data_IF_711719849285
#
_entry.id   IF_711719849285
#
_cell.length_a   1.000
_cell.length_b   1.000
_cell.length_c   1.000
_cell.angle_alpha   90.00
_cell.angle_beta   90.00
_cell.angle_gamma   90.00
#
_symmetry.space_group_name_H-M   'P 1'
#
loop_
_entity.id
_entity.type
_entity.pdbx_description
1 polymer ?
#
# COMPACT_ATOMS: atom_id res chain seq x y z
N UNK A 1 -35.95 -22.26 -38.61
CA UNK A 1 -35.33 -21.09 -37.88
C UNK A 1 -35.50 -20.78 -36.62
N UNK A 2 -34.79 -21.28 -36.01
CA UNK A 2 -34.57 -21.32 -34.20
C UNK A 2 -35.49 -20.31 -33.39
N UNK A 3 -36.50 -19.97 -32.89
CA UNK A 3 -37.32 -19.40 -32.32
C UNK A 3 -36.21 -19.06 -30.61
N UNK A 4 -35.07 -18.63 -30.59
CA UNK A 4 -34.57 -19.34 -29.40
C UNK A 4 -33.13 -17.63 -29.76
N UNK A 5 -33.42 -17.52 -31.11
CA UNK A 5 -32.82 -15.99 -31.01
C UNK A 5 -33.20 -14.64 -31.20
N UNK A 6 -34.70 -14.87 -30.91
CA UNK A 6 -35.56 -13.31 -30.50
C UNK A 6 -35.57 -13.07 -28.92
N UNK A 7 -35.15 -13.92 -28.24
CA UNK A 7 -35.29 -13.30 -26.68
C UNK A 7 -33.91 -12.91 -25.91
N UNK A 8 -32.97 -12.40 -26.97
CA UNK A 8 -32.32 -11.43 -26.03
C UNK A 8 -32.46 -10.10 -26.70
N UNK A 9 -33.23 -9.36 -26.76
CA UNK A 9 -33.48 -8.08 -27.01
C UNK A 9 -34.14 -7.62 -26.05
N UNK A 10 -34.10 -8.07 -24.56
CA UNK A 10 -34.40 -7.20 -23.45
C UNK A 10 -33.79 -7.39 -22.47
N UNK A 11 -32.50 -7.73 -22.58
CA UNK A 11 -30.97 -7.38 -22.00
C UNK A 11 -30.81 -5.83 -21.59
N UNK A 12 -31.25 -5.72 -20.51
CA UNK A 12 -30.73 -3.93 -20.31
C UNK A 12 -29.49 -3.98 -20.38
N UNK A 13 -29.10 -3.27 -21.66
CA UNK A 13 -28.07 -2.72 -21.95
C UNK A 13 -27.25 -1.78 -21.24
N UNK A 14 -26.41 -2.33 -20.37
CA UNK A 14 -26.28 -1.54 -19.08
C UNK A 14 -25.46 -0.59 -19.24
N UNK A 15 -26.40 0.57 -19.37
CA UNK A 15 -26.02 1.89 -19.89
C UNK A 15 -24.54 2.01 -19.48
N UNK A 16 -24.04 2.59 -20.16
CA UNK A 16 -22.46 3.38 -19.21
C UNK A 16 -22.72 4.72 -18.65
N UNK A 17 -22.86 4.65 -17.09
CA UNK A 17 -22.91 5.49 -16.15
C UNK A 17 -22.34 6.48 -17.22
N UNK A 18 -22.65 7.30 -17.04
CA UNK A 18 -22.54 8.61 -17.60
C UNK A 18 -21.68 9.61 -16.13
N UNK A 19 -21.14 9.53 -15.58
CA UNK A 19 -20.56 10.28 -14.55
C UNK A 19 -20.32 12.01 -14.87
N UNK A 20 -20.72 12.91 -14.05
CA UNK A 20 -20.44 14.41 -14.24
C UNK A 20 -19.51 14.96 -13.73
N UNK A 21 -18.89 13.89 -12.76
CA UNK A 21 -17.84 14.89 -11.58
C UNK A 21 -16.84 13.30 -11.12
N UNK A 22 -15.61 13.73 -11.06
CA UNK A 22 -14.43 13.03 -10.38
C UNK A 22 -13.84 13.48 -9.29
N UNK A 23 -14.27 12.83 -8.31
CA UNK A 23 -13.51 12.87 -7.26
C UNK A 23 -11.92 12.08 -7.05
N UNK A 24 -10.94 12.57 -6.12
CA UNK A 24 -10.01 11.65 -5.94
C UNK A 24 -9.76 11.54 -4.27
N UNK A 25 -9.26 10.64 -3.85
CA UNK A 25 -9.48 10.46 -2.12
C UNK A 25 -7.82 9.45 -2.12
N UNK A 26 -7.40 9.49 -1.07
CA UNK A 26 -6.26 8.60 -0.26
C UNK A 26 -7.24 6.95 -0.11
N UNK A 27 -6.95 6.59 -0.49
CA UNK A 27 -6.91 5.05 -0.19
C UNK A 27 -6.65 4.46 1.29
N UNK A 28 -8.09 4.31 1.98
CA UNK A 28 -7.55 3.32 3.07
C UNK A 28 -7.36 2.01 2.83
N UNK A 29 -6.42 1.26 3.72
CA UNK A 29 -6.12 -0.16 3.66
C UNK A 29 -7.19 -0.87 2.88
N UNK A 30 -8.61 -1.21 3.92
CA UNK A 30 -9.70 -1.39 4.02
C UNK A 30 -10.10 -1.55 2.13
N UNK A 31 -10.27 0.05 1.37
CA UNK A 31 -10.55 0.08 0.36
C UNK A 31 -9.76 -0.42 -0.38
N UNK A 32 -8.60 -0.39 -0.65
CA UNK A 32 -7.43 -1.58 -1.18
C UNK A 32 -8.17 -2.79 -1.07
N UNK A 33 -7.99 -3.59 -0.27
CA UNK A 33 -8.46 -4.77 -0.10
C UNK A 33 -10.00 -4.82 -1.04
N UNK A 34 -10.93 -3.71 -0.81
CA UNK A 34 -12.37 -4.41 -1.52
C UNK A 34 -12.33 -4.20 -3.57
N UNK A 35 -11.16 -3.70 -3.61
CA UNK A 35 -10.54 -3.73 -5.02
C UNK A 35 -10.20 -4.75 -5.64
N UNK A 36 -9.41 -5.40 -4.25
CA UNK A 36 -8.85 -6.79 -4.74
C UNK A 36 -9.56 -8.13 -4.80
N UNK A 37 -9.42 -9.25 -6.10
CA UNK A 37 -10.03 -10.10 -6.05
C UNK A 37 -8.75 -11.36 -5.47
N UNK A 38 -7.99 -10.80 -4.83
CA UNK A 38 -7.43 -11.95 -3.95
C UNK A 38 -5.65 -11.57 -3.88
N UNK A 39 -5.08 -11.94 -2.83
CA UNK A 39 -3.72 -11.41 -2.53
C UNK A 39 -3.07 -12.35 -3.37
N UNK A 40 -1.74 -11.68 -3.63
CA UNK A 40 -0.46 -12.19 -4.38
C UNK A 40 0.66 -12.65 -3.10
N UNK A 41 0.79 -13.85 -3.56
CA UNK A 41 2.12 -14.59 -2.11
C UNK A 41 3.31 -14.63 -2.70
N UNK A 42 3.08 -15.20 -4.43
CA UNK A 42 4.37 -15.45 -4.54
C UNK A 42 4.88 -14.65 -5.94
N UNK A 43 6.27 -14.72 -6.29
CA UNK A 43 6.93 -13.61 -7.25
C UNK A 43 7.08 -14.44 -8.55
N UNK A 44 6.20 -15.39 -9.16
CA UNK A 44 6.27 -16.27 -10.07
C UNK A 44 5.31 -15.15 -11.30
N UNK A 45 5.81 -15.53 -12.29
CA UNK A 45 4.93 -15.34 -13.76
C UNK A 45 4.23 -16.26 -14.39
N UNK A 46 4.78 -17.16 -15.07
CA UNK A 46 4.32 -17.88 -15.73
C UNK A 46 5.10 -19.30 -15.56
N UNK A 47 4.59 -20.79 -15.92
CA UNK A 47 5.56 -21.88 -16.14
C UNK A 47 6.43 -21.79 -17.21
N UNK A 48 7.64 -22.33 -17.24
CA UNK A 48 8.75 -21.88 -18.53
C UNK A 48 8.07 -23.17 -19.38
N UNK A 49 7.55 -24.17 -19.24
CA UNK A 49 7.69 -25.35 -20.01
C UNK A 49 6.22 -24.81 -20.90
N UNK A 50 4.77 -25.35 -19.82
CA UNK A 50 3.29 -24.81 -20.08
C UNK A 50 3.05 -23.81 -20.72
N UNK A 51 3.65 -22.54 -20.06
CA UNK A 51 3.30 -20.86 -20.55
C UNK A 51 2.06 -20.97 -19.82
N UNK A 52 1.59 -21.72 -18.65
CA UNK A 52 0.15 -20.95 -17.78
C UNK A 52 0.93 -20.42 -17.11
N UNK A 53 -0.19 -19.71 -16.42
CA UNK A 53 0.01 -18.80 -15.26
C UNK A 53 0.54 -19.38 -13.84
N UNK A 54 1.35 -19.02 -13.15
CA UNK A 54 1.40 -20.01 -11.61
C UNK A 54 0.42 -19.77 -10.89
N UNK A 55 -0.12 -21.08 -9.45
CA UNK A 55 -0.77 -20.15 -8.78
C UNK A 55 -0.30 -19.22 -7.79
N UNK A 56 -1.84 -18.39 -7.08
CA UNK A 56 -1.03 -17.23 -6.84
C UNK A 56 -0.05 -16.14 -7.04
N UNK A 57 0.72 -16.47 -8.12
CA UNK A 57 1.79 -15.63 -8.67
C UNK A 57 0.93 -14.48 -9.30
N UNK A 58 2.03 -13.56 -10.39
CA UNK A 58 1.61 -12.44 -10.42
C UNK A 58 0.61 -12.35 -11.52
N UNK A 59 0.19 -13.26 -12.60
CA UNK A 59 -0.39 -13.56 -13.37
C UNK A 59 -1.55 -14.57 -13.26
N UNK A 60 -1.78 -14.94 -12.06
CA UNK A 60 -2.57 -15.83 -11.63
C UNK A 60 -4.22 -15.73 -11.98
N UNK A 61 -4.69 -16.93 -12.99
CA UNK A 61 -5.92 -16.92 -13.28
C UNK A 61 -7.01 -16.90 -12.43
N UNK A 62 -7.16 -17.20 -10.80
CA UNK A 62 -8.13 -17.20 -10.03
C UNK A 62 -7.98 -15.95 -9.42
N UNK A 63 -7.17 -14.76 -9.84
CA UNK A 63 -7.41 -13.80 -8.87
C UNK A 63 -7.82 -12.47 -10.17
N UNK A 64 -6.90 -12.73 -11.33
CA UNK A 64 -7.04 -11.73 -12.80
C UNK A 64 -8.32 -12.65 -13.67
N UNK A 65 -8.50 -13.84 -13.13
CA UNK A 65 -9.92 -14.33 -14.67
C UNK A 65 -8.46 -14.90 -15.64
N UNK A 66 -9.63 -15.49 -16.54
CA UNK A 66 -9.35 -16.87 -17.32
C UNK A 66 -8.57 -16.07 -18.61
N UNK A 67 -7.59 -17.10 -19.05
CA UNK A 67 -6.64 -16.47 -20.41
C UNK A 67 -7.73 -16.49 -21.84
N UNK A 68 -8.51 -17.32 -21.90
CA UNK A 68 -9.42 -17.54 -22.91
C UNK A 68 -11.00 -17.45 -22.42
N UNK A 69 -11.68 -17.05 -23.30
CA UNK A 69 -13.12 -16.46 -23.19
C UNK A 69 -13.75 -17.76 -23.01
N UNK A 70 -14.81 -17.77 -21.75
CA UNK A 70 -15.42 -18.76 -21.16
C UNK A 70 -14.91 -20.37 -20.82
N UNK A 71 -13.59 -20.12 -20.77
CA UNK A 71 -12.37 -21.34 -20.73
C UNK A 71 -11.84 -21.36 -19.06
N UNK A 72 -12.26 -22.33 -18.30
CA UNK A 72 -11.29 -22.39 -17.01
C UNK A 72 -9.40 -22.54 -17.45
N UNK A 73 -8.89 -22.31 -16.79
CA UNK A 73 -7.14 -22.66 -16.82
C UNK A 73 -7.11 -24.30 -17.01
N UNK A 74 -7.85 -25.41 -16.33
CA UNK A 74 -7.62 -26.95 -16.33
C UNK A 74 -8.51 -27.17 -18.01
N UNK A 75 -9.12 -26.37 -17.99
CA UNK A 75 -10.06 -26.92 -19.62
C UNK A 75 -11.06 -27.42 -18.83
N UNK A 76 -11.55 -28.01 -18.05
CA UNK A 76 -12.59 -28.67 -17.17
C UNK A 76 -14.17 -28.44 -17.74
N UNK A 77 -14.14 -26.91 -17.45
CA UNK A 77 -15.22 -26.00 -17.77
C UNK A 77 -14.88 -24.91 -19.02
N UNK A 78 -15.63 -25.46 -19.95
CA UNK A 78 -15.77 -24.79 -21.69
C UNK A 78 -16.55 -24.83 -21.54
N UNK A 79 -16.75 -23.43 -22.59
CA UNK A 79 -18.07 -22.77 -23.28
C UNK A 79 -19.28 -22.07 -22.44
N UNK A 80 -19.66 -21.01 -23.14
CA UNK A 80 -20.97 -19.95 -22.76
C UNK A 80 -21.80 -20.93 -21.71
N UNK A 81 -21.65 -21.92 -21.74
CA UNK A 81 -23.05 -22.82 -20.79
C UNK A 81 -22.35 -22.31 -19.03
N UNK A 82 -21.48 -22.89 -19.11
CA UNK A 82 -20.35 -22.86 -17.65
C UNK A 82 -20.18 -20.78 -17.50
N UNK A 83 -20.57 -19.82 -17.44
CA UNK A 83 -20.84 -18.68 -17.36
C UNK A 83 -20.93 -18.78 -15.74
N UNK A 84 -20.13 -18.22 -15.48
CA UNK A 84 -19.91 -17.83 -13.99
C UNK A 84 -19.49 -19.04 -12.71
N UNK A 85 -19.26 -19.93 -13.54
CA UNK A 85 -19.22 -21.20 -12.83
C UNK A 85 -17.31 -21.14 -12.29
N UNK A 86 -17.21 -20.99 -10.96
CA UNK A 86 -16.14 -21.42 -10.11
C UNK A 86 -15.58 -22.53 -10.53
N UNK A 87 -14.28 -22.96 -11.40
CA UNK A 87 -13.68 -24.15 -11.09
C UNK A 87 -13.31 -24.62 -10.27
N UNK A 88 -13.74 -25.78 -9.12
CA UNK A 88 -13.34 -26.51 -8.33
C UNK A 88 -11.61 -27.01 -8.20
N UNK A 89 -11.02 -27.40 -9.56
CA UNK A 89 -9.92 -27.89 -9.96
C UNK A 89 -8.73 -26.46 -9.87
N UNK A 90 -9.42 -25.76 -10.51
CA UNK A 90 -8.47 -24.53 -10.65
C UNK A 90 -8.75 -23.02 -9.99
N UNK A 91 -9.87 -23.06 -9.46
CA UNK A 91 -10.45 -22.19 -8.76
C UNK A 91 -10.59 -21.21 -9.93
N UNK A 92 -10.82 -21.19 -11.05
CA UNK A 92 -10.77 -19.92 -12.07
C UNK A 92 -12.41 -19.92 -12.17
N UNK A 93 -12.65 -18.57 -12.17
CA UNK A 93 -14.09 -18.40 -12.82
C UNK A 93 -14.03 -18.09 -14.21
N UNK A 94 -15.57 -18.84 -14.40
CA UNK A 94 -15.54 -18.77 -16.64
C UNK A 94 -16.07 -17.61 -16.76
N UNK A 95 -15.49 -16.79 -17.27
CA UNK A 95 -15.96 -15.53 -17.55
C UNK A 95 -14.93 -14.90 -19.38
N UNK A 96 -15.62 -13.90 -19.62
CA UNK A 96 -14.68 -12.81 -20.73
C UNK A 96 -13.26 -12.95 -19.74
N UNK A 97 -12.12 -12.64 -20.74
CA UNK A 97 -10.97 -12.57 -20.29
C UNK A 97 -10.45 -11.23 -20.36
N UNK A 98 -11.04 -10.17 -20.64
CA UNK A 98 -11.41 -8.87 -20.90
C UNK A 98 -11.36 -8.38 -19.23
N UNK A 99 -11.89 -9.14 -18.39
CA UNK A 99 -11.95 -8.82 -16.86
C UNK A 99 -10.30 -8.96 -15.89
N UNK A 100 -9.39 -9.33 -17.29
CA UNK A 100 -8.16 -9.39 -16.93
C UNK A 100 -7.25 -8.18 -17.02
N UNK A 101 -7.93 -6.93 -17.54
CA UNK A 101 -7.67 -5.81 -17.37
C UNK A 101 -8.05 -4.75 -16.42
N UNK A 102 -9.30 -5.16 -15.58
CA UNK A 102 -9.85 -3.88 -14.74
C UNK A 102 -9.87 -4.95 -13.46
N UNK A 103 -9.54 -6.13 -13.17
CA UNK A 103 -9.02 -6.92 -12.03
C UNK A 103 -7.74 -6.74 -11.09
N UNK A 104 -7.87 -5.98 -10.14
CA UNK A 104 -7.06 -5.81 -9.24
C UNK A 104 -6.29 -7.04 -8.38
N UNK A 105 -5.03 -6.94 -8.08
CA UNK A 105 -4.39 -7.98 -6.98
C UNK A 105 -4.32 -6.83 -5.59
N UNK A 106 -3.79 -7.59 -4.80
CA UNK A 106 -3.20 -6.98 -3.38
C UNK A 106 -2.06 -7.86 -2.92
N UNK A 107 -0.77 -7.07 -2.32
CA UNK A 107 0.07 -7.74 -1.68
C UNK A 107 0.09 -7.03 0.04
N UNK A 108 -0.50 -8.00 0.85
CA UNK A 108 0.13 -7.34 2.12
C UNK A 108 1.38 -7.59 2.87
N UNK A 109 1.34 -6.33 3.01
CA UNK A 109 3.15 -5.98 3.51
C UNK A 109 3.39 -6.54 4.70
N UNK A 110 4.90 -7.25 5.12
CA UNK A 110 5.05 -7.46 6.73
C UNK A 110 5.14 -6.69 7.50
N UNK A 111 5.52 -5.14 6.98
CA UNK A 111 6.02 -4.05 7.99
C UNK A 111 5.41 -2.98 7.04
N UNK A 112 5.02 -1.29 7.58
CA UNK A 112 4.49 -0.78 6.74
C UNK A 112 5.36 0.13 6.66
N UNK A 113 4.92 0.63 4.94
CA UNK A 113 5.78 1.24 3.95
C UNK A 113 5.49 2.38 3.72
N UNK A 114 6.09 3.41 3.85
CA UNK A 114 6.22 5.11 3.50
C UNK A 114 5.86 5.16 2.29
N UNK A 115 4.53 5.90 1.96
CA UNK A 115 4.05 6.33 0.67
C UNK A 115 4.98 7.21 -0.41
N UNK A 116 6.43 6.51 -0.87
CA UNK A 116 7.13 7.93 -1.10
C UNK A 116 6.30 9.69 -2.00
N UNK A 117 5.77 9.06 -2.38
CA UNK A 117 5.11 10.88 -3.13
C UNK A 117 4.55 11.64 -1.69
N UNK A 118 3.88 11.03 -0.69
CA UNK A 118 3.61 12.13 0.68
C UNK A 118 4.57 12.56 1.11
N UNK A 119 5.66 11.32 1.14
CA UNK A 119 7.15 11.93 2.14
C UNK A 119 8.07 12.62 1.54
N UNK A 120 8.56 12.58 -0.29
CA UNK A 120 10.09 13.01 -0.72
C UNK A 120 8.76 14.21 -1.75
N UNK A 121 7.38 14.03 -1.89
CA UNK A 121 7.36 15.57 -2.72
C UNK A 121 7.48 16.71 -1.75
N UNK A 122 8.11 17.76 -2.24
CA UNK A 122 8.16 19.07 -1.78
C UNK A 122 7.09 20.03 -1.93
N UNK A 123 6.56 20.69 -1.13
CA UNK A 123 6.87 20.19 0.27
C UNK A 123 6.16 18.90 0.85
N UNK A 124 7.34 17.97 1.90
CA UNK A 124 6.53 17.31 2.64
C UNK A 124 5.73 17.28 3.04
N UNK A 125 4.27 16.49 2.94
CA UNK A 125 3.45 16.23 3.43
C UNK A 125 3.01 15.51 5.03
N UNK A 126 4.07 14.87 4.89
CA UNK A 126 4.35 13.92 6.51
C UNK A 126 4.80 15.07 7.18
N UNK A 127 6.17 15.67 6.68
CA UNK A 127 6.82 16.59 7.28
C UNK A 127 6.23 17.89 7.60
N UNK A 128 5.60 18.05 7.01
CA UNK A 128 4.41 19.31 7.36
C UNK A 128 3.26 19.29 8.67
N UNK A 129 2.88 17.86 8.58
CA UNK A 129 2.13 17.53 9.44
C UNK A 129 2.66 17.14 10.88
N UNK A 130 3.68 16.66 10.92
CA UNK A 130 4.57 16.28 11.84
C UNK A 130 5.35 17.68 12.55
N UNK A 131 5.66 18.38 11.87
CA UNK A 131 6.03 19.41 11.88
C UNK A 131 8.03 19.30 11.80
N UNK A 132 8.30 18.19 11.45
CA UNK A 132 9.57 18.13 11.19
C UNK A 132 10.14 17.87 9.87
N UNK A 133 11.63 17.62 9.91
CA UNK A 133 12.55 18.11 8.32
C UNK A 133 12.09 16.96 7.95
N UNK A 134 12.56 16.73 6.74
CA UNK A 134 12.64 15.91 6.07
C UNK A 134 13.85 14.56 6.44
N UNK A 135 14.91 14.99 6.58
CA UNK A 135 16.05 14.78 7.06
C UNK A 135 15.90 14.30 7.94
N UNK A 136 15.24 14.59 9.08
CA UNK A 136 14.76 13.74 10.34
C UNK A 136 13.63 12.58 10.29
N UNK A 137 12.83 12.94 9.23
CA UNK A 137 12.23 11.41 8.98
C UNK A 137 12.56 10.51 7.97
N UNK A 138 13.45 10.72 7.18
CA UNK A 138 14.36 9.58 6.48
C UNK A 138 15.17 8.87 7.14
N UNK A 139 15.71 10.05 8.67
CA UNK A 139 17.00 8.89 9.70
C UNK A 139 15.69 8.28 10.31
N UNK A 140 14.38 8.36 10.52
CA UNK A 140 13.75 7.43 11.41
C UNK A 140 13.74 6.12 10.32
N UNK A 141 13.18 6.75 9.27
CA UNK A 141 12.88 5.78 8.18
C UNK A 141 13.74 4.74 8.00
N UNK A 142 14.90 4.84 7.46
CA UNK A 142 15.98 4.14 7.44
C UNK A 142 16.82 3.53 8.90
N UNK A 143 16.16 3.58 9.56
CA UNK A 143 16.12 2.41 11.18
C UNK A 143 17.77 3.57 11.71
N UNK A 144 18.18 4.86 11.58
CA UNK A 144 19.31 5.43 12.11
C UNK A 144 18.72 6.00 13.77
N UNK A 145 17.87 6.53 13.71
CA UNK A 145 17.29 6.92 15.37
C UNK A 145 15.88 6.98 15.62
N UNK A 146 15.58 6.61 16.95
CA UNK A 146 14.57 6.41 17.40
C UNK A 146 13.58 7.95 17.84
N UNK A 147 12.50 7.92 17.57
CA UNK A 147 11.26 8.95 17.71
C UNK A 147 10.50 8.28 19.11
N UNK A 148 10.53 9.48 20.10
CA UNK A 148 9.46 9.49 21.30
C UNK A 148 8.34 9.57 21.11
N UNK A 149 7.30 8.79 21.02
CA UNK A 149 6.24 8.38 21.02
C UNK A 149 5.33 8.65 21.99
N UNK A 150 5.73 8.45 23.18
CA UNK A 150 4.76 8.91 24.17
C UNK A 150 6.13 8.84 25.55
N UNK A 151 6.62 10.12 26.26
CA UNK A 151 7.51 10.47 26.77
C UNK A 151 7.38 10.30 28.30
N UNK A 152 6.16 10.02 28.67
CA UNK A 152 5.54 9.28 30.28
C UNK A 152 5.66 10.08 31.36
N UNK A 153 6.14 9.52 32.26
CA UNK A 153 6.88 10.38 32.99
C UNK A 153 8.49 11.14 32.97
N UNK A 154 9.12 10.82 32.04
CA UNK A 154 10.34 10.90 31.75
C UNK A 154 10.74 12.79 31.55
N UNK A 155 11.89 13.33 31.22
CA UNK A 155 12.06 14.59 31.07
C UNK A 155 12.19 14.99 28.98
N UNK A 156 12.00 13.86 28.57
CA UNK A 156 11.62 13.36 27.15
C UNK A 156 10.93 14.11 26.41
N UNK A 157 10.62 14.69 25.45
CA UNK A 157 9.81 15.31 24.89
C UNK A 157 9.18 14.26 23.82
N UNK A 158 7.46 14.77 23.26
CA UNK A 158 7.16 13.59 22.30
C UNK A 158 7.75 14.33 21.11
N UNK A 159 7.51 13.46 20.05
CA UNK A 159 8.88 13.55 18.79
C UNK A 159 10.19 13.94 18.86
N UNK A 160 10.56 13.96 20.12
CA UNK A 160 12.59 13.77 20.11
C UNK A 160 13.15 12.40 19.70
N UNK A 161 14.22 13.21 19.03
CA UNK A 161 14.79 12.28 18.01
C UNK A 161 16.13 11.55 19.09
N UNK A 162 15.95 10.62 19.33
CA UNK A 162 17.21 9.66 20.26
C UNK A 162 17.90 8.82 18.90
N UNK A 163 19.45 8.98 19.13
CA UNK A 163 20.52 8.01 18.83
C UNK A 163 20.24 6.96 18.93
N UNK A 164 20.96 5.89 19.08
CA UNK A 164 20.67 4.26 19.19
C UNK A 164 21.35 4.79 20.78
N UNK A 165 22.81 5.36 20.74
CA UNK A 165 23.23 5.38 22.13
C UNK A 165 22.14 6.31 23.36
N UNK A 166 21.57 6.99 22.92
CA UNK A 166 20.87 8.10 23.60
C UNK A 166 19.80 6.88 24.16
N UNK A 167 19.26 6.49 23.20
CA UNK A 167 17.80 5.95 23.29
C UNK A 167 18.52 4.42 24.55
N UNK A 168 19.33 3.75 24.36
CA UNK A 168 20.26 2.70 25.44
C UNK A 168 20.28 3.39 26.65
N UNK A 169 20.91 4.67 26.89
CA UNK A 169 20.88 5.05 28.02
C UNK A 169 20.00 5.55 28.51
N UNK A 170 18.87 6.16 28.16
CA UNK A 170 17.40 6.22 28.50
C UNK A 170 16.69 5.32 28.93
N UNK A 171 16.95 4.41 28.28
CA UNK A 171 16.23 2.92 28.81
C UNK A 171 17.09 2.69 30.17
N UNK A 172 18.55 2.25 30.56
CA UNK A 172 18.72 2.07 31.54
C UNK A 172 18.49 2.97 32.66
N UNK A 173 18.02 4.55 32.16
CA UNK A 173 17.99 5.26 33.74
C UNK A 173 16.68 5.27 34.06
N UNK A 174 15.78 5.09 32.96
CA UNK A 174 14.33 5.26 33.39
C UNK A 174 13.76 4.22 33.31
N UNK A 175 14.44 2.97 32.64
CA UNK A 175 13.65 1.46 32.22
C UNK A 175 12.69 1.47 31.57
N UNK A 176 12.70 0.38 30.72
CA UNK A 176 12.14 0.01 29.40
C UNK A 176 10.65 0.87 29.39
N UNK A 177 9.59 0.31 30.38
CA UNK A 177 8.35 0.68 30.30
C UNK A 177 7.79 2.23 30.75
N UNK A 178 8.82 2.61 30.99
CA UNK A 178 8.65 4.28 31.10
C UNK A 178 8.02 5.31 30.47
N UNK A 179 8.91 5.28 29.25
CA UNK A 179 8.55 5.68 27.68
C UNK A 179 8.48 4.70 27.03
N UNK A 180 7.77 5.32 25.52
CA UNK A 180 7.70 4.72 24.14
C UNK A 180 8.79 5.47 23.05
N UNK A 181 9.76 4.63 22.45
CA UNK A 181 10.35 5.09 21.54
C UNK A 181 10.24 4.32 20.51
N UNK A 182 9.86 4.31 19.36
CA UNK A 182 9.87 3.23 17.99
C UNK A 182 10.77 3.76 16.88
N UNK A 183 10.98 2.87 16.18
CA UNK A 183 12.11 3.33 15.01
C UNK A 183 10.99 3.00 13.53
N UNK A 184 11.44 3.31 12.33
CA UNK A 184 10.87 2.90 10.93
C UNK A 184 9.80 3.56 10.56
N UNK A 185 8.94 3.37 9.38
CA UNK A 185 7.86 3.88 9.03
C UNK A 185 6.51 3.04 10.30
N UNK A 186 6.59 2.62 10.72
CA UNK A 186 5.83 1.99 12.17
C UNK A 186 5.74 3.50 13.01
N UNK A 187 6.77 3.43 13.56
CA UNK A 187 6.41 4.65 14.49
C UNK A 187 6.29 6.23 14.09
N UNK A 188 6.66 6.23 12.47
CA UNK A 188 5.52 7.54 11.98
C UNK A 188 3.79 7.03 11.94
N UNK A 189 3.91 5.83 11.62
CA UNK A 189 2.29 5.35 11.25
C UNK A 189 1.81 5.87 12.72
N UNK A 190 2.32 5.55 13.75
CA UNK A 190 1.78 5.31 15.28
C UNK A 190 1.47 7.14 15.61
N UNK A 191 2.59 7.80 15.60
CA UNK A 191 2.28 9.18 15.38
C UNK A 191 1.40 10.00 14.70
N UNK A 192 1.22 9.35 13.15
CA UNK A 192 -0.09 10.00 12.44
C UNK A 192 -1.06 9.29 13.33
N UNK A 193 -1.50 8.14 13.77
CA UNK A 193 -2.76 7.33 13.83
C UNK A 193 -3.27 8.04 15.23
N UNK A 194 -2.29 8.79 16.34
CA UNK A 194 -2.30 9.53 17.81
C UNK A 194 -2.75 11.10 17.56
N UNK A 195 -2.80 11.15 16.36
CA UNK A 195 -2.48 13.27 16.16
C UNK A 195 -4.53 13.11 16.09
N UNK A 196 -4.72 14.04 16.97
CA UNK A 196 -5.91 15.53 17.07
C UNK A 196 -5.77 16.05 16.08
N UNK A 197 -6.35 16.35 14.70
CA UNK A 197 -6.32 17.22 14.13
C UNK A 197 -7.08 18.31 14.35
N UNK A 198 -8.15 18.06 15.04
CA UNK A 198 -9.17 19.56 15.32
C UNK A 198 -8.31 19.79 16.47
N UNK A 199 -7.83 19.72 17.79
CA UNK A 199 -7.14 20.03 18.61
C UNK A 199 -5.84 20.68 17.93
N UNK A 200 -5.18 20.84 17.04
CA UNK A 200 -4.19 21.10 16.49
C UNK A 200 -4.42 22.03 15.53
N UNK A 201 -5.67 22.32 15.13
CA UNK A 201 -6.17 23.38 14.26
C UNK A 201 -6.13 24.26 15.17
N UNK A 202 -7.40 24.17 15.92
CA UNK A 202 -7.63 25.05 17.08
C UNK A 202 -6.20 25.56 17.46
N UNK A 203 -5.26 25.08 18.11
CA UNK A 203 -3.91 25.51 18.67
C UNK A 203 -3.06 26.45 17.29
N UNK A 204 -3.02 26.08 16.21
CA UNK A 204 -2.68 26.77 14.84
C UNK A 204 -3.17 27.48 14.71
N UNK A 205 -4.44 28.27 15.04
CA UNK A 205 -5.00 29.66 15.03
C UNK A 205 -4.75 30.76 16.38
N UNK A 206 -4.40 30.34 17.29
CA UNK A 206 -4.33 30.66 17.92
C UNK A 206 -2.85 31.29 18.20
N UNK A 207 -1.83 30.66 17.97
CA UNK A 207 -0.57 30.45 17.38
C UNK A 207 -0.26 31.47 16.66
N UNK A 208 -1.06 31.39 15.11
CA UNK A 208 -0.89 32.58 14.27
C UNK A 208 -1.29 33.76 14.51
N UNK A 209 -2.36 34.03 15.51
CA UNK A 209 -2.83 35.17 15.80
C UNK A 209 -2.10 35.95 17.03
N UNK A 210 -1.49 35.13 17.93
CA UNK A 210 -0.35 35.74 18.27
C UNK A 210 1.33 35.66 17.95
N UNK A 211 1.70 35.30 17.03
CA UNK A 211 2.73 35.72 16.33
C UNK A 211 3.24 37.18 16.27
N UNK A 212 4.06 37.47 16.51
CA UNK A 212 4.87 39.24 16.35
C UNK A 212 5.37 39.35 14.92
N UNK A 213 6.11 37.60 14.39
CA UNK A 213 6.97 37.93 13.53
C UNK A 213 6.67 37.48 12.29
N UNK A 214 7.06 38.19 11.08
CA UNK A 214 6.23 37.66 9.39
C UNK A 214 6.44 36.14 9.00
N UNK A 215 7.22 35.43 9.52
CA UNK A 215 7.94 34.15 8.80
C UNK A 215 7.24 33.14 9.86
N UNK A 216 6.81 33.57 10.71
CA UNK A 216 6.19 32.12 11.56
C UNK A 216 4.80 31.96 10.82
N UNK A 217 3.93 33.02 10.87
CA UNK A 217 2.91 32.85 10.11
C UNK A 217 2.17 31.82 9.32
N UNK A 218 3.87 32.43 8.34
CA UNK A 218 3.74 31.76 6.79
C UNK A 218 4.14 30.57 7.25
N UNK A 219 4.40 29.77 7.92
CA UNK A 219 4.94 28.37 8.08
C UNK A 219 3.55 27.74 8.64
N UNK A 220 3.07 28.56 9.74
CA UNK A 220 2.07 27.60 10.50
C UNK A 220 0.78 27.75 9.27
N UNK A 221 0.11 28.66 8.58
CA UNK A 221 -0.44 28.62 7.54
C UNK A 221 -0.75 27.42 6.96
N UNK A 222 0.87 27.17 6.40
CA UNK A 222 1.43 26.22 5.33
C UNK A 222 0.73 24.56 5.86
N UNK A 223 0.61 24.89 7.12
CA UNK A 223 0.97 23.75 8.11
C UNK A 223 -0.99 23.93 8.10
N UNK A 224 -1.29 24.64 8.61
CA UNK A 224 -2.93 24.48 9.20
C UNK A 224 -4.29 24.21 7.78
N UNK A 225 -3.69 24.47 6.93
CA UNK A 225 -3.86 24.39 5.42
C UNK A 225 -3.77 23.21 5.13
N UNK A 226 -3.06 22.10 5.81
CA UNK A 226 -2.99 20.82 4.78
C UNK A 226 -4.00 20.13 6.32
N UNK A 227 -3.78 20.50 7.52
CA UNK A 227 -4.84 19.77 8.40
C UNK A 227 -6.45 20.10 8.18
N UNK A 228 -7.24 21.35 7.87
CA UNK A 228 -7.82 21.80 7.45
C UNK A 228 -8.42 20.81 6.22
N UNK A 229 -7.38 20.49 5.02
CA UNK A 229 -7.82 19.89 4.17
C UNK A 229 -8.25 18.11 4.06
N UNK A 230 -7.22 18.16 5.02
CA UNK A 230 -7.49 16.69 6.02
C UNK A 230 -8.81 16.26 6.93
N UNK A 231 -9.28 17.56 7.48
CA UNK A 231 -10.31 17.56 8.13
C UNK A 231 -11.92 17.43 7.29
N UNK A 232 -11.49 18.15 6.44
CA UNK A 232 -12.38 18.18 5.08
C UNK A 232 -13.12 17.24 4.50
N UNK A 233 -11.69 16.47 3.76
CA UNK A 233 -11.66 15.05 2.97
C UNK A 233 -12.38 14.11 3.78
N UNK A 234 -12.31 14.06 5.34
CA UNK A 234 -12.22 12.91 5.72
C UNK A 234 -11.07 11.76 5.71
N UNK A 235 -10.23 12.29 5.49
CA UNK A 235 -9.17 11.53 5.11
C UNK A 235 -8.16 10.97 6.54
N UNK A 236 -7.99 9.86 7.09
CA UNK A 236 -6.90 9.60 8.10
C UNK A 236 -5.61 10.11 7.65
N UNK A 237 -4.54 10.66 8.20
CA UNK A 237 -3.21 10.94 7.91
C UNK A 237 -2.20 9.31 7.58
N UNK A 238 -2.41 8.49 8.85
CA UNK A 238 -1.99 7.43 8.70
C UNK A 238 -2.50 6.43 7.51
N UNK A 239 -2.90 7.03 6.86
CA UNK A 239 -3.22 6.25 5.34
C UNK A 239 -1.70 6.52 3.98
N UNK A 240 -1.21 7.67 4.53
CA UNK A 240 -0.10 7.95 3.88
C UNK A 240 1.40 6.61 4.35
N UNK A 241 0.66 5.78 5.35
CA UNK A 241 1.45 4.78 5.29
C UNK A 241 0.97 3.69 4.74
N UNK A 242 1.48 2.61 3.51
CA UNK A 242 0.65 1.07 3.39
C UNK A 242 1.22 0.70 3.78
N UNK A 243 0.20 -0.03 4.16
CA UNK A 243 0.20 -1.97 4.76
C UNK A 243 -0.24 -2.95 3.63
N UNK A 244 -0.92 -2.46 2.50
CA UNK A 244 -1.44 -3.28 1.28
C UNK A 244 -1.40 -2.53 0.27
N UNK A 245 -0.78 -2.70 -0.08
CA UNK A 245 0.04 -2.08 -1.62
C UNK A 245 -1.16 -3.24 -3.21
N UNK A 246 -1.64 -2.12 -4.14
CA UNK A 246 -3.08 -2.85 -4.70
C UNK A 246 -1.89 -3.41 -6.48
N UNK A 247 -1.53 -4.57 -6.57
CA UNK A 247 -1.49 -4.73 -7.94
C UNK A 247 -1.85 -4.76 -9.42
N UNK A 248 -1.46 -4.01 -10.04
CA UNK A 248 -2.04 -3.57 -11.39
C UNK A 248 -2.69 -5.06 -12.19
N UNK A 249 -3.54 -4.87 -12.53
CA UNK A 249 -3.84 -6.07 -13.70
C UNK A 249 -3.17 -6.17 -14.29
N UNK A 250 -2.96 -7.52 -15.17
CA UNK A 250 -1.87 -8.38 -16.15
C UNK A 250 -1.84 -7.66 -17.57
N UNK A 251 -2.87 -7.12 -18.08
CA UNK A 251 -2.93 -7.23 -19.30
C UNK A 251 -2.68 -5.57 -19.46
N UNK A 252 -2.20 -4.56 -18.11
CA UNK A 252 -2.02 -3.06 -18.35
C UNK A 252 0.03 -3.46 -18.33
N UNK A 253 0.29 -4.87 -18.10
CA UNK A 253 1.27 -5.52 -17.50
C UNK A 253 2.41 -6.64 -18.09
N UNK A 254 1.91 -6.76 -19.44
CA UNK A 254 1.87 -8.29 -20.36
C UNK A 254 3.10 -8.61 -20.76
N UNK A 255 3.13 -10.27 -20.46
CA UNK A 255 4.26 -10.90 -20.82
C UNK A 255 4.15 -11.58 -22.06
N UNK A 256 4.76 -10.28 -23.51
CA UNK A 256 4.77 -10.81 -25.00
C UNK A 256 5.84 -11.95 -25.15
N UNK A 257 5.37 -12.91 -25.63
CA UNK A 257 6.23 -13.88 -26.12
C UNK A 257 6.63 -13.71 -27.28
N UNK A 258 7.93 -13.37 -27.73
CA UNK A 258 9.04 -13.13 -28.64
C UNK A 258 9.32 -14.39 -29.56
N UNK A 259 9.62 -14.19 -31.06
CA UNK A 259 10.49 -15.71 -31.79
C UNK A 259 11.72 -15.97 -30.88
N UNK A 260 11.71 -16.94 -31.28
CA UNK A 260 13.14 -17.68 -30.74
C UNK A 260 12.87 -18.36 -28.48
N UNK A 261 11.41 -18.29 -28.84
CA UNK A 261 11.31 -18.70 -27.11
C UNK A 261 11.40 -17.50 -26.17
N UNK A 262 11.60 -16.16 -26.58
CA UNK A 262 11.98 -15.50 -24.88
C UNK A 262 10.45 -14.83 -24.68
N UNK A 263 10.73 -14.32 -24.17
CA UNK A 263 9.65 -13.00 -23.48
C UNK A 263 9.99 -11.62 -23.34
N UNK A 264 9.60 -10.69 -23.71
CA UNK A 264 9.46 -9.51 -23.64
C UNK A 264 8.66 -8.84 -22.24
N UNK A 265 9.15 -8.74 -21.15
CA UNK A 265 8.83 -8.26 -19.94
C UNK A 265 8.60 -6.84 -19.22
N UNK A 266 7.48 -6.34 -18.91
CA UNK A 266 7.61 -4.93 -18.18
C UNK A 266 8.52 -4.49 -17.24
N UNK A 267 8.95 -3.54 -17.33
CA UNK A 267 10.06 -3.52 -15.81
C UNK A 267 9.20 -3.46 -14.27
N UNK A 268 7.47 -3.34 -14.59
CA UNK A 268 6.76 -3.44 -13.46
C UNK A 268 6.83 -4.61 -12.87
N UNK A 269 6.81 -5.55 -13.72
CA UNK A 269 6.87 -6.98 -13.10
C UNK A 269 8.10 -7.33 -12.45
N UNK A 270 9.37 -6.68 -13.04
CA UNK A 270 10.43 -7.01 -11.93
C UNK A 270 10.59 -6.26 -10.55
N UNK A 271 9.87 -4.72 -10.31
CA UNK A 271 9.55 -4.62 -9.68
C UNK A 271 8.53 -5.14 -8.70
N UNK A 272 7.64 -5.73 -8.89
CA UNK A 272 6.81 -6.25 -8.13
C UNK A 272 7.29 -7.51 -7.69
N UNK A 273 8.05 -7.96 -8.40
CA UNK A 273 8.73 -9.98 -8.32
C UNK A 273 9.79 -9.50 -6.83
N UNK A 274 10.67 -8.28 -7.27
CA UNK A 274 11.19 -7.71 -5.83
C UNK A 274 10.84 -7.05 -4.61
N UNK A 275 9.76 -6.69 -4.23
CA UNK A 275 8.43 -6.57 -3.52
C UNK A 275 8.49 -7.64 -2.62
N UNK A 276 7.28 -8.25 -3.65
CA UNK A 276 6.79 -9.74 -3.26
C UNK A 276 8.24 -10.66 -2.24
N UNK A 277 8.93 -10.67 -3.13
CA UNK A 277 10.91 -11.54 -2.79
C UNK A 277 10.80 -10.89 -1.15
N UNK A 278 11.24 -9.26 -1.17
CA UNK A 278 11.86 -9.00 0.24
C UNK A 278 10.77 -8.78 1.07
N UNK A 279 9.49 -8.81 0.78
CA UNK A 279 8.20 -8.89 1.81
C UNK A 279 7.95 -10.45 2.34
N UNK A 280 8.18 -11.31 1.31
CA UNK A 280 7.84 -12.98 2.23
C UNK A 280 9.26 -13.15 2.43
N UNK A 281 10.38 -12.51 2.19
CA UNK A 281 11.55 -13.30 2.86
C UNK A 281 11.60 -12.07 4.59
N UNK A 282 11.18 -10.66 4.66
CA UNK A 282 10.75 -10.34 5.88
C UNK A 282 10.22 -11.14 7.18
N UNK A 283 8.32 -11.57 5.88
CA UNK A 283 7.69 -12.37 6.71
C UNK A 283 8.49 -13.74 7.89
N UNK A 284 9.25 -14.18 6.92
CA UNK A 284 10.00 -15.57 7.53
C UNK A 284 11.07 -15.19 8.39
N UNK A 285 11.51 -14.33 8.35
CA UNK A 285 12.53 -13.58 9.39
C UNK A 285 11.98 -13.06 10.51
N UNK A 286 10.66 -13.03 10.44
CA UNK A 286 9.56 -12.65 11.94
C UNK A 286 9.35 -14.20 12.35
N UNK A 287 8.80 -14.55 11.33
CA UNK A 287 8.59 -16.20 11.69
C UNK A 287 9.16 -16.77 12.88
N UNK A 288 10.83 -16.62 11.92
CA UNK A 288 12.08 -17.05 12.85
C UNK A 288 12.99 -16.68 13.83
N UNK A 289 12.28 -15.63 14.07
CA UNK A 289 12.68 -14.59 15.54
C UNK A 289 13.61 -14.21 15.16
N UNK A 290 14.49 -14.26 14.04
CA UNK A 290 15.64 -13.52 13.46
C UNK A 290 16.10 -12.17 14.14
N UNK A 291 17.55 -12.02 14.39
CA UNK A 291 18.26 -10.79 15.10
C UNK A 291 17.58 -9.90 14.45
N UNK A 292 17.15 -8.58 15.63
CA UNK A 292 16.92 -7.17 15.11
C UNK A 292 17.24 -6.39 13.62
N UNK A 293 19.06 -6.20 14.34
CA UNK A 293 19.28 -5.63 13.09
C UNK A 293 19.22 -6.51 11.74
N UNK A 294 19.11 -7.41 11.36
CA UNK A 294 18.69 -8.21 10.08
C UNK A 294 17.28 -8.11 9.23
N UNK A 295 16.31 -7.58 10.62
CA UNK A 295 14.90 -7.28 10.79
C UNK A 295 14.97 -5.80 9.99
N UNK A 296 15.47 -4.98 10.38
CA UNK A 296 16.04 -3.68 9.83
C UNK A 296 16.17 -3.27 8.93
N UNK A 297 17.68 -3.99 8.73
CA UNK A 297 17.69 -3.86 7.20
C UNK A 297 17.04 -4.34 5.97
N UNK A 298 15.78 -5.88 6.32
CA UNK A 298 15.21 -6.49 5.73
C UNK A 298 13.55 -5.38 5.74
N UNK A 299 13.68 -4.40 6.66
CA UNK A 299 12.40 -3.46 6.29
C UNK A 299 12.90 -2.55 5.40
N UNK A 300 14.27 -1.84 5.58
CA UNK A 300 15.07 -0.70 4.87
C UNK A 300 14.86 -1.20 3.55
N UNK A 301 15.42 -2.41 2.92
CA UNK A 301 15.23 -2.99 1.83
C UNK A 301 13.49 -3.08 1.33
N UNK A 302 12.37 -3.13 2.29
CA UNK A 302 11.29 -3.41 1.52
C UNK A 302 10.81 -1.85 1.61
N UNK A 303 11.24 -1.20 1.93
CA UNK A 303 11.11 0.22 1.86
C UNK A 303 11.65 1.08 0.61
N UNK A 304 12.61 0.57 0.29
CA UNK A 304 13.34 1.28 -0.77
C UNK A 304 12.83 0.18 -2.04
#
# INVERSE_FOLDING_TARGET
>A
MNQQEVMNLFNPVVATQAFDQIQISIASPEKILSWSYGEIKKPETINYRTFKPERDGLFCARIFGPIKDYECLCGKYKRMKYKGVICEKCGVEVTLARVRRDRMGHISLAAPVAHIWFLKSLPSRIGLLLDMTLKDLERILYFESYIVIDPGLTPLKERQLLSEDEYMRAQDEYGQDTFTAMIGAEAIRKLLESMDLEAIAASLRIEISEAKTELKPKKLAKRLKIIEAFLQSGNRPEWMILKEVPVIPPDLRPLVPLDGGRFATSDLNDLYRRVINRNNRLKRLIELRAPDIIIRNEKRMLQE
#
